data_IF_267163481279
#
_entry.id   IF_267163481279
#
_cell.length_a   1.000
_cell.length_b   1.000
_cell.length_c   1.000
_cell.angle_alpha   90.00
_cell.angle_beta   90.00
_cell.angle_gamma   90.00
#
_symmetry.space_group_name_H-M   'P 1'
#
loop_
_entity.id
_entity.type
_entity.pdbx_description
1 polymer ?
#
# COMPACT_ATOMS: atom_id res chain seq x y z
N UNK A 1 -20.50 -0.68 -1.75
CA UNK A 1 -20.39 -1.99 -1.95
C UNK A 1 -19.18 -2.51 -2.69
N UNK A 2 -19.08 -1.83 -4.43
CA UNK A 2 -17.75 -2.04 -5.47
C UNK A 2 -16.20 -1.74 -4.65
N UNK A 3 -16.10 -0.60 -4.15
CA UNK A 3 -14.72 -0.10 -3.08
C UNK A 3 -14.54 -1.22 -2.39
N UNK A 4 -15.41 -1.64 -1.45
CA UNK A 4 -14.85 -2.96 -0.40
C UNK A 4 -14.55 -3.95 -1.09
N UNK A 5 -15.20 -4.88 -2.58
CA UNK A 5 -14.62 -5.30 -2.91
C UNK A 5 -13.42 -5.66 -3.55
N UNK A 6 -13.33 -4.50 -4.11
CA UNK A 6 -11.76 -4.00 -4.56
C UNK A 6 -11.00 -3.78 -4.11
N UNK A 7 -11.00 -3.47 -2.26
CA UNK A 7 -10.22 -3.28 -1.22
C UNK A 7 -9.88 -5.07 -0.81
N UNK A 8 -10.93 -5.68 -0.84
CA UNK A 8 -10.76 -6.87 -0.47
C UNK A 8 -9.76 -7.67 -1.26
N UNK A 9 -10.14 -7.74 -2.66
CA UNK A 9 -9.44 -7.53 -3.74
C UNK A 9 -7.90 -7.40 -3.70
N UNK A 10 -7.66 -6.22 -3.08
CA UNK A 10 -6.35 -5.75 -3.27
C UNK A 10 -5.27 -6.45 -1.96
N UNK A 11 -6.32 -6.91 -1.10
CA UNK A 11 -5.83 -7.28 0.09
C UNK A 11 -5.38 -8.61 -0.04
N UNK A 12 -6.32 -9.79 -0.68
CA UNK A 12 -6.23 -11.14 -0.93
C UNK A 12 -4.73 -10.82 -2.58
N UNK A 13 -4.56 -10.41 -3.53
CA UNK A 13 -3.40 -9.62 -4.01
C UNK A 13 -1.93 -9.87 -3.16
N UNK A 14 -1.87 -8.49 -2.43
CA UNK A 14 -0.76 -8.36 -1.37
C UNK A 14 -0.83 -10.11 -0.51
N UNK A 15 -1.93 -10.36 -0.14
CA UNK A 15 -2.10 -12.02 0.47
C UNK A 15 -0.85 -13.11 -0.05
N UNK A 16 -1.44 -13.04 -1.56
CA UNK A 16 -0.61 -14.17 -2.17
C UNK A 16 0.69 -13.72 -2.72
N UNK A 17 0.96 -12.72 -2.76
CA UNK A 17 2.20 -12.29 -3.84
C UNK A 17 3.07 -12.30 -2.68
N UNK A 18 3.09 -11.44 -1.40
CA UNK A 18 3.67 -11.23 -0.27
C UNK A 18 4.12 -12.79 0.43
N UNK A 19 3.24 -13.48 0.25
CA UNK A 19 4.29 -14.93 0.37
C UNK A 19 5.29 -15.29 -0.50
N UNK A 20 4.72 -15.33 -1.50
CA UNK A 20 5.82 -15.98 -2.74
C UNK A 20 7.16 -14.84 -2.39
N UNK A 21 7.12 -13.46 -2.65
CA UNK A 21 8.11 -12.75 -1.98
C UNK A 21 9.08 -12.92 -0.90
N UNK A 22 8.23 -13.19 0.29
CA UNK A 22 9.03 -13.93 1.27
C UNK A 22 9.93 -15.23 1.17
N UNK A 23 9.31 -16.26 0.29
CA UNK A 23 9.89 -17.12 0.45
C UNK A 23 11.36 -17.00 -0.97
N UNK A 24 10.79 -16.22 -1.48
CA UNK A 24 12.48 -15.82 -2.51
C UNK A 24 13.48 -15.29 -1.41
N UNK A 25 13.08 -14.13 -0.54
CA UNK A 25 13.79 -13.27 0.54
C UNK A 25 14.68 -14.23 1.01
N UNK A 26 14.34 -15.46 1.84
CA UNK A 26 14.47 -16.15 2.04
C UNK A 26 14.94 -17.44 2.06
N UNK A 27 15.72 -17.68 0.37
CA UNK A 27 16.10 -18.62 -0.28
C UNK A 27 18.08 -18.39 -0.27
N UNK A 28 18.01 -16.80 -0.30
CA UNK A 28 19.32 -15.61 -0.10
C UNK A 28 19.79 -16.17 -1.44
N UNK A 29 19.04 -16.08 -2.33
CA UNK A 29 19.31 -15.54 -3.80
C UNK A 29 19.41 -14.41 -4.29
N UNK A 30 18.23 -14.02 -4.10
CA UNK A 30 17.82 -12.93 -3.75
C UNK A 30 17.65 -11.83 -2.90
N UNK A 31 18.69 -10.16 -2.46
CA UNK A 31 18.24 -9.45 -1.73
C UNK A 31 17.10 -8.66 -2.04
N UNK A 32 16.48 -7.82 -0.79
CA UNK A 32 15.47 -7.15 -0.40
C UNK A 32 15.13 -6.01 -1.36
N UNK A 33 16.33 -4.90 -1.66
CA UNK A 33 16.18 -4.41 -2.66
C UNK A 33 16.34 -4.50 -4.02
N UNK A 34 16.93 -5.79 -4.26
CA UNK A 34 16.69 -6.14 -6.30
C UNK A 34 15.53 -6.57 -6.30
N UNK A 35 14.45 -7.84 -5.05
CA UNK A 35 13.49 -8.31 -5.45
C UNK A 35 12.32 -6.99 -5.53
N UNK A 36 12.04 -5.87 -4.77
CA UNK A 36 11.38 -4.81 -4.80
C UNK A 36 11.46 -3.78 -5.94
N UNK A 37 13.05 -3.82 -6.86
CA UNK A 37 12.95 -3.37 -7.95
C UNK A 37 12.18 -4.48 -9.28
N UNK A 38 12.82 -6.01 -9.02
CA UNK A 38 12.20 -6.57 -9.81
C UNK A 38 10.49 -6.25 -9.93
N UNK A 39 9.88 -6.43 -9.06
CA UNK A 39 8.57 -5.98 -8.58
C UNK A 39 7.68 -4.93 -9.47
N UNK A 40 9.38 -4.27 -9.36
CA UNK A 40 8.23 -2.99 -9.68
C UNK A 40 8.54 -2.34 -10.83
N UNK A 41 9.62 -3.52 -11.44
CA UNK A 41 9.75 -3.29 -13.19
C UNK A 41 8.62 -4.21 -14.12
N UNK A 42 7.76 -5.03 -13.07
CA UNK A 42 6.73 -5.83 -13.88
C UNK A 42 6.01 -5.24 -13.31
N UNK A 43 5.69 -4.43 -12.35
CA UNK A 43 4.22 -3.93 -12.21
C UNK A 43 4.21 -2.75 -12.79
N UNK A 44 4.97 -1.48 -12.86
CA UNK A 44 5.21 -0.38 -13.90
C UNK A 44 4.23 -0.57 -14.96
N UNK A 45 4.82 -1.40 -15.96
CA UNK A 45 4.62 -1.90 -17.58
C UNK A 45 2.89 -2.24 -17.44
N UNK A 46 2.19 -3.26 -16.24
CA UNK A 46 0.64 -3.67 -16.17
C UNK A 46 0.16 -2.35 -15.58
N UNK A 47 0.73 -1.53 -15.04
CA UNK A 47 -0.23 -0.36 -14.32
C UNK A 47 -0.53 0.40 -15.68
N UNK A 48 0.84 0.82 -16.14
CA UNK A 48 0.40 1.67 -17.68
C UNK A 48 -0.54 1.16 -18.56
N UNK A 49 -0.31 0.00 -19.10
CA UNK A 49 -1.27 -0.68 -19.56
C UNK A 49 -2.77 -0.88 -19.37
N UNK A 50 -2.59 -0.69 -17.88
CA UNK A 50 -4.17 -0.98 -17.39
C UNK A 50 -4.85 0.86 -17.04
N UNK A 51 -3.79 1.76 -17.31
CA UNK A 51 -4.18 3.18 -17.47
C UNK A 51 -4.41 3.30 -19.29
N UNK A 52 -4.32 2.49 -19.37
CA UNK A 52 -4.61 3.41 -21.25
C UNK A 52 -5.73 2.29 -21.64
N UNK A 53 -5.67 0.86 -20.85
CA UNK A 53 -7.33 0.81 -21.23
C UNK A 53 -8.67 1.12 -20.57
N UNK A 54 -8.48 1.72 -19.42
CA UNK A 54 -9.16 2.14 -18.70
C UNK A 54 -10.20 3.79 -18.37
N UNK A 55 -8.46 4.39 -19.52
CA UNK A 55 -8.94 6.05 -20.10
C UNK A 55 -9.75 5.45 -21.41
N UNK A 56 -10.04 4.66 -21.72
CA UNK A 56 -10.92 4.38 -22.66
C UNK A 56 -11.87 3.94 -22.98
N UNK A 57 -12.05 3.27 -21.32
CA UNK A 57 -13.39 3.03 -21.03
C UNK A 57 -14.21 4.20 -19.75
N UNK A 58 -13.31 4.40 -18.88
CA UNK A 58 -13.84 5.27 -17.85
C UNK A 58 -13.33 6.96 -17.90
N UNK A 59 -15.15 7.38 -18.08
CA UNK A 59 -14.63 8.88 -17.77
C UNK A 59 -14.09 9.53 -16.82
N UNK A 60 -13.81 8.79 -15.56
CA UNK A 60 -13.02 9.24 -14.46
C UNK A 60 -11.19 9.39 -14.94
N UNK A 61 -10.72 8.34 -15.89
CA UNK A 61 -9.54 8.51 -16.34
C UNK A 61 -9.26 9.33 -17.80
N UNK A 62 -10.25 9.10 -18.53
CA UNK A 62 -10.21 10.38 -19.36
C UNK A 62 -10.06 11.20 -19.53
N UNK A 63 -9.66 12.00 -18.03
CA UNK A 63 -9.65 13.55 -17.83
C UNK A 63 -7.82 13.82 -18.40
N UNK A 64 -7.71 14.90 -19.19
CA UNK A 64 -6.62 15.14 -19.22
C UNK A 64 -5.59 15.94 -18.41
N UNK A 65 -4.87 14.67 -18.69
CA UNK A 65 -3.05 14.87 -17.18
C UNK A 65 -2.47 16.67 -17.93
N UNK A 66 -2.52 16.99 -18.46
CA UNK A 66 -2.97 18.55 -18.86
C UNK A 66 -3.57 19.55 -17.80
N UNK A 67 -2.67 20.82 -17.19
CA UNK A 67 -3.49 21.43 -16.75
C UNK A 67 -3.37 21.20 -14.79
N UNK A 68 -3.17 19.55 -14.77
CA UNK A 68 -3.34 19.25 -13.18
C UNK A 68 -1.68 20.41 -12.30
N UNK A 69 -2.75 20.69 -10.94
CA UNK A 69 -2.16 21.62 -10.58
C UNK A 69 -0.84 20.85 -9.35
N UNK A 70 0.51 22.12 -9.56
CA UNK A 70 1.79 21.55 -8.79
C UNK A 70 1.32 21.05 -7.66
N UNK A 71 0.28 21.55 -7.02
CA UNK A 71 0.06 20.65 -5.62
C UNK A 71 -0.58 19.13 -5.63
N UNK A 72 -1.20 18.84 -6.97
CA UNK A 72 -1.55 17.89 -6.83
C UNK A 72 -0.69 16.96 -7.39
N UNK A 73 0.15 17.20 -8.12
CA UNK A 73 1.57 16.60 -8.56
C UNK A 73 2.66 16.24 -7.02
N UNK A 74 2.76 16.82 -6.29
CA UNK A 74 3.66 17.12 -5.53
C UNK A 74 3.02 16.41 -4.57
N UNK A 75 1.64 16.13 -4.50
CA UNK A 75 0.91 15.29 -3.26
C UNK A 75 0.79 13.28 -4.43
N UNK A 76 0.96 13.06 -4.94
CA UNK A 76 1.14 12.71 -5.71
C UNK A 76 2.61 11.90 -5.83
N UNK A 77 3.86 12.46 -5.84
CA UNK A 77 5.16 12.26 -6.34
C UNK A 77 5.77 12.21 -5.32
N UNK A 78 5.55 12.85 -3.94
CA UNK A 78 6.07 13.17 -2.71
C UNK A 78 5.78 12.20 -1.81
N UNK A 79 4.09 12.37 -1.71
CA UNK A 79 3.43 11.57 -0.80
C UNK A 79 3.05 9.89 -1.45
N UNK A 80 2.52 9.68 -2.80
CA UNK A 80 2.46 8.68 -3.64
C UNK A 80 3.41 7.64 -3.72
N UNK A 81 4.50 8.46 -4.54
CA UNK A 81 5.40 7.83 -5.58
C UNK A 81 6.74 7.85 -4.47
N UNK A 82 7.13 8.61 -3.49
CA UNK A 82 8.55 8.43 -2.78
C UNK A 82 8.27 8.32 -1.36
N UNK A 83 7.05 8.48 -0.57
CA UNK A 83 6.94 7.78 0.67
C UNK A 83 6.05 6.44 0.70
N UNK A 84 4.55 6.10 -0.08
CA UNK A 84 4.26 5.29 -0.24
C UNK A 84 4.64 4.06 -0.86
N UNK A 85 5.48 4.95 -2.26
CA UNK A 85 5.97 3.84 -3.23
C UNK A 85 7.17 3.30 -2.75
N UNK A 86 7.84 4.08 -2.38
CA UNK A 86 9.57 3.48 -2.24
C UNK A 86 9.83 3.82 -1.28
N UNK A 87 10.01 4.72 -0.28
CA UNK A 87 10.70 4.23 1.10
C UNK A 87 9.44 3.28 1.64
N UNK A 88 8.35 3.35 1.77
CA UNK A 88 7.13 2.25 2.72
C UNK A 88 7.67 0.90 2.15
N UNK A 89 8.25 1.01 0.68
CA UNK A 89 8.45 -0.69 0.29
C UNK A 89 10.27 -1.07 0.24
N UNK A 90 10.77 -0.06 0.24
CA UNK A 90 12.28 -0.64 0.56
C UNK A 90 12.41 -0.90 2.32
N UNK A 91 11.63 -0.10 3.18
CA UNK A 91 11.63 -0.52 4.90
C UNK A 91 10.92 -1.48 5.09
N UNK A 92 9.79 -2.40 3.70
CA UNK A 92 8.84 -3.50 4.42
C UNK A 92 9.96 -4.77 3.91
N UNK A 93 10.27 -4.20 2.71
CA UNK A 93 11.38 -5.32 1.86
C UNK A 93 12.20 -5.89 2.72
N UNK A 94 13.14 -4.96 3.53
CA UNK A 94 14.10 -5.18 4.38
C UNK A 94 13.58 -5.56 6.00
N UNK A 95 12.39 -5.50 6.28
CA UNK A 95 11.93 -6.40 7.48
C UNK A 95 11.48 -7.66 6.80
N UNK A 96 10.84 -7.67 6.11
CA UNK A 96 10.43 -8.94 5.75
C UNK A 96 11.49 -9.95 5.40
N UNK A 97 12.57 -8.96 5.01
CA UNK A 97 13.86 -10.03 4.84
C UNK A 97 14.69 -10.92 6.03
N UNK A 98 14.33 -10.09 6.96
CA UNK A 98 14.82 -10.18 8.71
C UNK A 98 13.94 -11.07 9.22
N UNK A 99 12.70 -11.28 8.56
CA UNK A 99 11.34 -12.12 10.13
C UNK A 99 10.16 -12.41 9.21
N UNK A 100 9.10 -12.98 9.80
CA UNK A 100 8.52 -14.09 9.43
C UNK A 100 7.43 -12.91 8.92
N UNK A 101 6.16 -13.07 7.93
CA UNK A 101 5.52 -13.08 7.21
C UNK A 101 4.31 -12.40 8.07
N UNK A 102 4.03 -13.23 9.07
CA UNK A 102 3.05 -13.50 9.77
C UNK A 102 2.96 -12.43 10.57
N UNK A 103 4.34 -11.59 10.94
CA UNK A 103 4.91 -10.79 12.36
C UNK A 103 4.50 -9.44 11.51
N UNK A 104 5.77 -9.33 10.54
CA UNK A 104 6.34 -8.19 9.74
C UNK A 104 4.48 -7.66 8.72
N UNK A 105 4.22 -7.84 8.56
CA UNK A 105 2.66 -7.53 7.56
C UNK A 105 1.80 -7.14 8.61
N UNK A 106 1.50 -7.78 9.41
CA UNK A 106 0.17 -7.29 10.33
C UNK A 106 1.08 -6.44 11.47
N UNK A 107 1.98 -5.86 11.46
CA UNK A 107 2.52 -4.52 11.89
C UNK A 107 2.54 -3.14 11.21
N UNK A 108 3.36 -3.57 9.52
CA UNK A 108 2.98 -2.49 9.07
C UNK A 108 1.79 -2.42 8.02
N UNK A 109 0.82 -3.50 8.11
CA UNK A 109 -0.42 -3.04 7.83
C UNK A 109 -1.68 -2.96 8.89
N UNK A 110 -1.44 -2.51 9.56
CA UNK A 110 -2.23 -2.43 11.29
C UNK A 110 -2.21 -0.92 10.98
N UNK A 111 -0.87 -0.14 11.66
CA UNK A 111 0.28 0.70 11.44
C UNK A 111 -0.17 2.10 10.23
N UNK A 112 -0.69 1.49 8.92
CA UNK A 112 -1.26 2.48 8.20
C UNK A 112 -2.49 2.72 8.04
N UNK A 113 -3.64 1.94 8.36
CA UNK A 113 -4.90 2.27 8.86
C UNK A 113 -5.14 3.52 10.04
N UNK A 114 -4.27 2.88 11.15
CA UNK A 114 -4.24 3.94 12.32
C UNK A 114 -3.31 5.27 11.95
N UNK A 115 -2.36 5.12 10.85
CA UNK A 115 -2.03 6.78 10.73
C UNK A 115 -2.38 7.38 9.86
N UNK A 116 -3.81 6.51 8.82
CA UNK A 116 -4.72 7.09 7.64
C UNK A 116 -5.32 7.96 8.54
N UNK A 117 -6.37 7.30 9.49
CA UNK A 117 -7.24 8.02 10.52
C UNK A 117 -6.72 9.20 10.96
N UNK A 118 -5.63 8.96 11.82
CA UNK A 118 -5.56 10.10 12.25
C UNK A 118 -5.08 11.34 11.39
N UNK A 119 -4.28 11.89 10.28
CA UNK A 119 -3.74 12.38 9.25
C UNK A 119 -5.20 12.54 8.54
N UNK A 120 -6.11 11.73 8.00
CA UNK A 120 -7.40 11.98 7.29
C UNK A 120 -7.72 13.15 8.59
N UNK A 121 -8.11 12.87 9.88
CA UNK A 121 -8.42 13.84 10.29
C UNK A 121 -7.91 15.25 10.83
N UNK A 122 -6.45 14.94 11.43
CA UNK A 122 -6.07 16.26 10.69
C UNK A 122 -5.79 17.06 9.82
N UNK A 123 -5.50 16.55 8.29
CA UNK A 123 -4.97 17.59 7.72
C UNK A 123 -6.03 17.00 6.32
N UNK A 124 -7.12 16.47 6.12
CA UNK A 124 -8.44 16.34 5.19
C UNK A 124 -9.47 17.32 6.00
N UNK A 125 -9.57 16.97 7.11
CA UNK A 125 -10.96 17.48 7.67
C UNK A 125 -11.84 16.37 8.11
N UNK A 126 -11.64 15.00 7.83
CA UNK A 126 -12.42 13.86 7.72
C UNK A 126 -12.76 13.88 9.50
N UNK A 127 -13.90 13.78 10.22
CA UNK A 127 -14.52 13.56 11.46
C UNK A 127 -13.96 12.53 12.43
N UNK A 128 -13.36 12.38 12.90
CA UNK A 128 -12.93 11.43 14.24
C UNK A 128 -14.07 11.04 15.11
N UNK A 129 -14.53 9.69 14.52
CA UNK A 129 -15.85 9.24 15.36
C UNK A 129 -15.36 8.50 16.46
N UNK A 130 -16.37 8.22 17.81
CA UNK A 130 -15.77 6.96 18.36
C UNK A 130 -15.65 5.94 17.41
N UNK A 131 -16.77 5.16 16.47
CA UNK A 131 -16.24 3.93 15.90
C UNK A 131 -14.83 3.70 14.94
N UNK A 132 -14.63 4.81 14.37
CA UNK A 132 -12.92 5.22 13.69
C UNK A 132 -11.73 4.67 14.98
N UNK A 133 -11.85 5.78 15.88
CA UNK A 133 -11.43 5.35 17.08
C UNK A 133 -11.43 3.57 17.18
N UNK A 134 -12.39 3.24 18.12
CA UNK A 134 -12.85 1.94 18.24
C UNK A 134 -12.09 0.87 17.41
N UNK A 135 -12.31 1.33 16.02
CA UNK A 135 -11.67 0.08 14.99
C UNK A 135 -10.15 0.37 14.76
N UNK A 136 -9.56 1.41 15.09
CA UNK A 136 -8.01 1.31 14.87
C UNK A 136 -7.41 1.11 16.29
N UNK A 137 -8.46 1.36 17.62
CA UNK A 137 -7.55 0.30 18.64
C UNK A 137 -7.68 -1.29 18.63
N UNK A 138 -8.77 -1.85 17.96
CA UNK A 138 -8.65 -3.21 17.54
C UNK A 138 -8.04 -3.74 16.97
N UNK A 139 -7.96 -2.80 15.86
CA UNK A 139 -7.05 -3.77 14.54
C UNK A 139 -5.35 -3.60 15.14
N UNK A 140 -4.88 -2.48 16.08
CA UNK A 140 -4.16 -2.57 16.62
C UNK A 140 -4.09 -3.87 18.18
N UNK A 141 -4.56 -4.09 18.89
CA UNK A 141 -4.86 -4.54 19.42
C UNK A 141 -4.43 -6.16 18.95
N UNK A 142 -5.19 -7.03 17.79
CA UNK A 142 -5.28 -7.51 16.90
C UNK A 142 -3.94 -7.90 16.41
N UNK A 143 -3.29 -7.03 16.07
CA UNK A 143 -1.68 -7.03 15.78
C UNK A 143 -0.91 -7.51 17.16
N UNK A 144 -1.26 -7.00 18.41
CA UNK A 144 -0.29 -7.12 19.30
C UNK A 144 -0.49 -8.51 19.63
N UNK A 145 -1.76 -9.44 19.57
CA UNK A 145 -2.08 -10.78 19.94
C UNK A 145 -1.47 -11.68 18.76
N UNK A 146 -1.42 -11.33 17.52
CA UNK A 146 -0.59 -12.45 16.17
C UNK A 146 1.03 -11.93 16.60
N UNK A 147 1.54 -11.26 16.75
CA UNK A 147 3.25 -10.98 17.04
C UNK A 147 3.20 -10.94 18.39
N UNK A 148 2.81 -11.31 19.53
CA UNK A 148 3.32 -11.74 20.67
C UNK A 148 3.60 -13.64 20.61
#
# INVERSE_FOLDING_TARGET
MKAILLAIAAGLCWGVGEVATRSALHSKEIGPFAAVMFRSLVALPLIVIAFFIARDFSAVEAQPLRGISGATWSKIILGSGLVAGAAALIFFYAALSLGEISRIKPIAFALAPATGVVLGWLLLGEPMTARKVAGVVLILLGVVVLTK
#
